data_IF_208347644808
#
_entry.id   IF_208347644808
#
_cell.length_a   1.000
_cell.length_b   1.000
_cell.length_c   1.000
_cell.angle_alpha   90.00
_cell.angle_beta   90.00
_cell.angle_gamma   90.00
#
_symmetry.space_group_name_H-M   'P 1'
#
loop_
_entity.id
_entity.type
_entity.pdbx_description
1 polymer ?
#
# COMPACT_ATOMS: atom_id res chain seq x y z
N UNK A 1 -1.98 16.02 -8.71
CA UNK A 1 -2.65 14.65 -8.58
C UNK A 1 -1.15 13.88 -8.46
N UNK A 2 -1.27 13.14 -7.35
CA UNK A 2 -0.52 11.77 -7.66
C UNK A 2 -1.07 11.11 -8.14
N UNK A 3 -1.40 10.79 -9.82
CA UNK A 3 -1.97 9.91 -10.47
C UNK A 3 -0.72 8.95 -10.75
N UNK A 4 -1.44 7.77 -10.95
CA UNK A 4 -1.23 6.69 -11.00
C UNK A 4 0.23 6.34 -10.55
N UNK A 5 0.12 5.74 -9.44
CA UNK A 5 1.73 5.37 -8.83
C UNK A 5 1.87 3.85 -9.33
N UNK A 6 1.24 3.35 -10.06
CA UNK A 6 2.01 2.22 -10.97
C UNK A 6 1.34 1.82 -12.04
N UNK A 7 1.56 3.36 -12.57
CA UNK A 7 1.69 3.34 -14.83
C UNK A 7 2.44 4.54 -14.78
N UNK A 8 2.47 5.67 -14.24
CA UNK A 8 3.31 6.91 -14.83
C UNK A 8 4.44 7.28 -14.33
N UNK A 9 5.60 7.15 -14.86
CA UNK A 9 6.98 7.42 -14.29
C UNK A 9 7.03 8.91 -13.75
N UNK A 10 6.01 9.84 -13.63
CA UNK A 10 6.39 10.89 -13.38
C UNK A 10 4.69 11.92 -12.83
N UNK A 11 5.38 12.37 -11.67
CA UNK A 11 3.88 12.54 -10.68
C UNK A 11 3.57 14.46 -11.27
N UNK A 12 3.00 13.84 -12.35
CA UNK A 12 2.31 15.38 -12.81
C UNK A 12 1.18 16.23 -11.22
N UNK A 13 1.85 17.16 -10.66
CA UNK A 13 1.25 18.56 -9.97
C UNK A 13 0.51 19.39 -11.03
N UNK A 14 -0.54 18.78 -10.92
CA UNK A 14 -1.92 19.60 -12.14
C UNK A 14 -2.43 20.70 -11.33
N UNK A 15 -1.86 20.82 -10.44
CA UNK A 15 -2.15 22.40 -9.50
C UNK A 15 -1.14 23.10 -8.61
N UNK A 16 -0.80 24.23 -8.53
CA UNK A 16 0.81 24.79 -8.27
C UNK A 16 0.27 25.27 -6.68
N UNK A 17 -1.00 25.23 -6.31
CA UNK A 17 -1.42 25.28 -4.78
C UNK A 17 -0.71 24.20 -3.95
N UNK A 18 -0.72 23.06 -4.94
CA UNK A 18 -0.35 21.68 -3.84
C UNK A 18 1.11 21.61 -4.02
N UNK A 19 1.64 21.68 -5.09
CA UNK A 19 3.11 21.66 -5.97
C UNK A 19 4.08 22.52 -4.77
N UNK A 20 3.04 23.70 -4.35
CA UNK A 20 4.56 24.66 -3.47
C UNK A 20 4.59 24.03 -1.42
N UNK A 21 3.28 23.02 -0.98
CA UNK A 21 3.39 22.22 -0.25
C UNK A 21 4.38 21.29 -0.47
N UNK A 22 4.97 20.57 -1.17
CA UNK A 22 6.39 19.57 -1.68
C UNK A 22 7.49 20.37 -1.64
N UNK A 23 8.17 19.90 -1.27
CA UNK A 23 8.55 18.61 -0.92
C UNK A 23 8.05 18.39 1.20
N UNK A 24 8.21 19.45 1.15
CA UNK A 24 7.76 19.78 3.29
C UNK A 24 6.65 18.75 3.54
N UNK A 25 5.46 18.29 2.99
CA UNK A 25 4.19 17.86 2.87
C UNK A 25 4.83 16.25 2.86
N UNK A 26 5.84 15.98 3.14
CA UNK A 26 6.46 14.19 3.19
C UNK A 26 7.02 14.46 4.77
N UNK A 27 6.90 15.52 5.67
CA UNK A 27 7.21 15.43 7.10
C UNK A 27 6.49 16.26 7.73
N UNK A 28 5.82 16.85 7.58
CA UNK A 28 4.78 17.40 8.33
C UNK A 28 3.60 17.72 8.18
N UNK A 29 2.30 17.30 8.94
CA UNK A 29 1.40 16.52 8.87
C UNK A 29 0.28 18.18 8.70
N UNK A 30 0.92 18.95 8.88
CA UNK A 30 0.12 20.16 8.72
C UNK A 30 -0.18 20.78 7.14
N UNK A 31 0.73 20.19 6.71
CA UNK A 31 0.94 20.58 4.97
C UNK A 31 0.66 19.12 4.25
N UNK A 32 0.56 18.02 4.99
CA UNK A 32 -0.11 16.94 4.42
C UNK A 32 -1.10 16.67 4.51
N UNK A 33 -2.22 17.45 5.43
CA UNK A 33 -3.68 17.37 5.96
C UNK A 33 -4.23 18.98 4.60
N UNK A 34 -3.58 19.49 3.88
CA UNK A 34 -4.02 20.44 2.74
C UNK A 34 -3.84 19.67 1.97
N UNK A 35 -3.30 18.82 1.80
CA UNK A 35 -3.59 18.23 0.39
C UNK A 35 -4.78 16.84 0.43
N UNK A 36 -4.37 16.41 1.49
CA UNK A 36 -5.34 15.30 1.77
C UNK A 36 -7.21 15.61 1.54
N UNK A 37 -7.10 17.22 2.21
CA UNK A 37 -8.46 18.30 2.06
C UNK A 37 -8.54 18.38 0.37
N UNK A 38 -7.72 19.07 -0.24
CA UNK A 38 -7.82 18.99 -1.52
C UNK A 38 -8.31 18.48 -2.43
N UNK A 39 -7.57 16.70 -1.93
CA UNK A 39 -7.75 15.71 -2.94
C UNK A 39 -9.15 14.94 -2.88
N UNK A 40 -10.19 14.96 -1.49
CA UNK A 40 -10.86 14.48 -0.96
C UNK A 40 -11.83 15.49 -1.86
N UNK A 41 -11.89 17.10 -1.93
CA UNK A 41 -12.76 18.12 -2.15
C UNK A 41 -12.69 18.04 -3.64
N UNK A 42 -11.68 18.28 -4.69
CA UNK A 42 -11.63 17.77 -5.98
C UNK A 42 -12.26 16.84 -6.93
N UNK A 43 -11.71 15.45 -6.11
CA UNK A 43 -12.00 14.38 -7.36
C UNK A 43 -13.39 13.47 -6.52
N UNK A 44 -14.27 14.74 -5.90
CA UNK A 44 -15.83 14.11 -5.80
C UNK A 44 -16.34 13.05 -4.84
N UNK A 45 -15.36 12.17 -5.07
CA UNK A 45 -14.97 10.68 -4.07
C UNK A 45 -15.31 10.91 -2.60
N UNK A 46 -14.65 12.45 -2.28
CA UNK A 46 -14.41 12.16 -0.33
C UNK A 46 -13.40 11.78 -0.10
N UNK A 47 -12.46 11.25 -0.94
CA UNK A 47 -11.07 10.32 0.18
C UNK A 47 -9.86 10.89 -0.38
N UNK A 48 -9.03 10.74 0.45
CA UNK A 48 -7.54 10.76 0.16
C UNK A 48 -6.51 9.44 0.19
N UNK A 49 -5.41 9.52 -0.50
CA UNK A 49 -4.80 8.30 -0.34
C UNK A 49 -3.44 8.66 0.74
N UNK A 50 -3.45 8.15 2.02
CA UNK A 50 -2.15 7.88 2.78
C UNK A 50 -1.18 6.72 2.64
N UNK A 51 -0.18 7.02 3.08
CA UNK A 51 0.53 7.77 3.48
C UNK A 51 0.86 8.47 2.18
N UNK A 52 1.05 10.20 2.23
CA UNK A 52 1.01 10.80 1.21
C UNK A 52 2.78 10.19 0.51
N UNK A 53 3.75 9.34 1.05
CA UNK A 53 4.70 8.82 0.71
C UNK A 53 4.82 7.23 1.08
N UNK A 54 4.81 6.37 -0.18
CA UNK A 54 5.08 4.71 -0.05
C UNK A 54 5.96 4.32 0.42
N UNK A 55 7.16 5.94 1.08
CA UNK A 55 8.29 5.36 1.45
C UNK A 55 8.07 5.63 3.58
N UNK A 56 6.91 5.70 3.74
CA UNK A 56 7.01 5.88 5.12
C UNK A 56 7.24 4.44 6.29
N UNK A 57 6.53 3.67 5.40
CA UNK A 57 7.20 2.40 6.22
C UNK A 57 8.93 1.58 5.72
N UNK A 58 9.09 1.85 4.68
CA UNK A 58 10.70 1.76 3.88
C UNK A 58 11.67 2.41 4.74
N UNK A 59 11.28 3.67 5.56
CA UNK A 59 12.02 4.59 6.74
C UNK A 59 12.16 3.41 7.85
N UNK A 60 10.51 3.17 8.25
CA UNK A 60 10.86 2.99 9.71
C UNK A 60 11.43 1.19 9.57
N UNK A 61 11.96 0.42 8.80
CA UNK A 61 12.19 -0.60 8.41
C UNK A 61 14.00 -0.03 8.57
N UNK A 62 14.36 1.40 8.22
CA UNK A 62 16.30 1.19 7.69
C UNK A 62 15.93 1.94 6.34
N UNK A 63 15.28 2.12 5.86
CA UNK A 63 15.44 2.66 4.20
C UNK A 63 16.16 3.68 4.45
N UNK A 64 16.96 4.11 3.08
CA UNK A 64 17.28 5.23 2.60
C UNK A 64 17.13 6.04 2.30
N UNK A 65 16.08 6.95 2.46
CA UNK A 65 15.33 7.83 1.32
C UNK A 65 16.16 9.01 1.18
N UNK A 66 15.98 10.20 0.06
CA UNK A 66 15.90 11.51 0.03
C UNK A 66 14.60 12.25 -0.45
N UNK A 67 15.27 13.15 0.31
CA UNK A 67 14.01 14.14 -0.17
C UNK A 67 14.08 15.46 -0.69
N UNK A 68 13.71 15.03 -2.20
CA UNK A 68 14.45 16.09 -3.17
C UNK A 68 13.18 17.54 -3.29
N UNK A 69 14.19 18.57 -2.87
CA UNK A 69 13.34 19.78 -3.55
C UNK A 69 13.68 20.34 -4.55
N UNK A 70 14.25 20.11 -5.51
CA UNK A 70 14.53 20.10 -6.93
C UNK A 70 13.24 19.38 -7.95
N UNK A 71 12.89 18.79 -7.82
CA UNK A 71 11.85 17.91 -8.53
C UNK A 71 10.46 17.48 -7.41
N UNK A 72 10.41 17.78 -6.18
CA UNK A 72 9.26 17.76 -5.32
C UNK A 72 9.38 16.25 -5.44
N UNK A 73 10.00 15.69 -4.91
CA UNK A 73 9.46 13.88 -4.73
C UNK A 73 10.81 13.57 -3.38
N UNK A 74 10.27 12.02 -2.93
CA UNK A 74 10.91 11.53 -1.84
C UNK A 74 10.90 9.88 -2.31
N UNK A 75 11.92 9.41 -2.33
CA UNK A 75 12.76 8.23 -2.99
C UNK A 75 13.90 7.42 -2.38
N UNK A 76 13.89 6.45 -2.23
CA UNK A 76 15.43 5.41 -1.84
C UNK A 76 16.36 6.16 -2.70
N UNK A 77 17.54 6.88 -2.00
CA UNK A 77 18.15 7.26 -2.50
C UNK A 77 19.61 6.27 -3.10
N UNK A 78 19.67 5.27 -2.05
CA UNK A 78 20.52 4.19 -2.71
C UNK A 78 20.25 2.82 -1.92
N UNK A 79 20.26 1.35 -2.06
CA UNK A 79 19.60 0.35 -1.36
C UNK A 79 20.66 0.32 -0.49
N UNK A 80 20.10 -0.01 1.40
CA UNK A 80 20.19 -0.56 2.20
C UNK A 80 21.52 -1.24 2.24
N UNK A 81 20.96 -2.94 1.66
CA UNK A 81 22.04 -3.60 1.98
C UNK A 81 22.35 -4.63 0.30
N UNK A 82 23.31 -5.27 0.64
CA UNK A 82 23.91 -5.66 -0.78
C UNK A 82 23.79 -7.02 -0.47
N UNK A 83 22.92 -7.83 0.40
CA UNK A 83 22.80 -9.26 0.25
C UNK A 83 21.60 -9.70 0.72
N UNK A 84 20.60 -10.72 0.90
CA UNK A 84 19.90 -11.32 1.83
C UNK A 84 20.00 -11.70 3.29
N UNK A 85 21.42 -12.44 3.20
CA UNK A 85 22.07 -12.74 4.34
C UNK A 85 22.29 -11.18 5.53
N UNK A 86 22.72 -9.89 4.95
CA UNK A 86 22.93 -8.98 5.46
C UNK A 86 21.87 -8.27 5.79
N UNK A 87 20.59 -8.14 4.90
CA UNK A 87 19.48 -7.65 5.15
C UNK A 87 18.81 -8.50 6.40
N UNK A 88 18.75 -9.75 6.57
CA UNK A 88 18.27 -10.61 7.29
C UNK A 88 18.80 -10.54 8.70
N UNK A 89 20.20 -10.30 8.84
CA UNK A 89 20.79 -10.04 9.91
C UNK A 89 20.73 -8.29 10.52
N UNK A 90 20.64 -7.72 9.66
CA UNK A 90 20.46 -6.26 10.32
C UNK A 90 19.09 -5.73 9.94
N UNK A 91 17.97 -5.53 9.38
CA UNK A 91 16.41 -5.19 9.30
C UNK A 91 15.95 -5.00 10.23
N UNK A 92 15.75 -4.13 10.82
CA UNK A 92 15.27 -3.95 12.09
C UNK A 92 13.90 -2.53 12.08
N UNK A 93 13.05 -2.32 12.84
CA UNK A 93 11.54 -1.35 12.50
C UNK A 93 12.48 -0.38 13.84
N UNK A 94 11.96 0.73 13.23
CA UNK A 94 12.09 2.08 14.63
C UNK A 94 10.13 2.82 13.89
N UNK A 95 9.42 2.56 14.91
CA UNK A 95 8.21 2.74 15.02
C UNK A 95 7.97 4.26 15.49
N UNK A 96 8.94 4.70 15.86
CA UNK A 96 9.47 6.46 16.23
C UNK A 96 9.42 7.51 15.64
N UNK A 97 9.82 6.73 14.24
CA UNK A 97 10.43 7.77 13.07
C UNK A 97 9.62 8.74 12.79
N UNK A 98 9.84 9.84 12.87
CA UNK A 98 8.87 11.32 12.83
C UNK A 98 8.08 11.11 11.84
N UNK A 99 8.48 10.52 10.32
CA UNK A 99 7.50 10.44 9.12
C UNK A 99 6.27 9.48 9.35
N UNK A 100 6.59 8.55 9.93
CA UNK A 100 5.21 7.08 10.93
C UNK A 100 4.36 8.09 11.70
N UNK A 101 4.94 9.09 12.43
CA UNK A 101 3.93 9.49 13.47
C UNK A 101 3.46 10.50 12.93
N UNK A 102 3.79 11.56 12.31
CA UNK A 102 3.38 12.38 11.53
C UNK A 102 2.22 12.14 10.43
N UNK A 103 2.20 10.93 9.70
CA UNK A 103 1.35 10.09 9.29
C UNK A 103 0.39 9.43 10.05
N UNK A 104 0.49 9.21 11.55
CA UNK A 104 -0.72 8.75 12.36
C UNK A 104 -1.00 9.63 12.60
N UNK A 105 -0.72 10.95 12.79
CA UNK A 105 -1.11 12.10 13.50
C UNK A 105 -2.06 12.99 12.52
N UNK A 106 -1.60 12.47 11.10
CA UNK A 106 -2.55 12.72 9.68
C UNK A 106 -3.99 11.99 10.10
N UNK A 107 -3.91 10.87 9.85
CA UNK A 107 -4.86 9.58 10.12
C UNK A 107 -5.80 10.01 11.50
N UNK A 108 -5.44 10.19 12.41
CA UNK A 108 -6.32 10.90 13.76
C UNK A 108 -7.11 12.46 13.27
N UNK A 109 -6.01 12.66 12.49
CA UNK A 109 -6.54 14.57 12.17
C UNK A 109 -7.68 14.64 10.90
N UNK A 110 -8.15 13.56 10.52
CA UNK A 110 -8.60 13.28 8.86
C UNK A 110 -10.15 12.84 9.77
N UNK A 111 -9.77 12.23 10.20
CA UNK A 111 -10.75 11.47 11.27
C UNK A 111 -11.86 12.83 11.89
N UNK A 112 -11.22 13.43 12.66
CA UNK A 112 -11.52 14.83 13.62
C UNK A 112 -12.36 15.63 12.40
N UNK A 113 -11.76 15.91 10.76
CA UNK A 113 -12.02 16.46 9.89
C UNK A 113 -13.43 15.85 9.35
N UNK A 114 -13.53 14.97 10.06
CA UNK A 114 -15.16 13.52 9.20
C UNK A 114 -14.42 13.07 7.57
N UNK A 115 -12.88 13.45 6.79
CA UNK A 115 -12.83 12.76 5.69
C UNK A 115 -12.18 11.46 5.79
N UNK A 116 -12.80 10.73 4.93
CA UNK A 116 -12.30 9.42 4.48
C UNK A 116 -11.32 9.59 4.02
N UNK A 117 -10.69 8.24 4.21
CA UNK A 117 -8.70 8.17 3.35
C UNK A 117 -9.16 6.65 3.64
N UNK A 118 -7.98 6.25 2.53
CA UNK A 118 -7.51 5.28 1.38
C UNK A 118 -6.01 5.02 2.63
N UNK A 119 -5.78 3.83 3.50
CA UNK A 119 -4.29 3.68 4.32
C UNK A 119 -3.85 2.44 2.84
N UNK A 120 -2.96 3.10 2.20
CA UNK A 120 -2.17 2.08 1.52
C UNK A 120 -0.78 1.56 1.91
N UNK A 121 -0.67 0.18 1.69
CA UNK A 121 0.04 -0.70 2.07
C UNK A 121 1.14 -1.01 0.56
N UNK A 122 2.28 -0.83 0.62
CA UNK A 122 3.23 -1.51 -0.28
C UNK A 122 2.98 -3.33 -0.26
N UNK A 123 3.30 -4.06 -1.07
CA UNK A 123 3.44 -5.25 -0.87
C UNK A 123 4.81 -5.41 -0.87
N UNK A 124 5.52 -6.71 -0.60
CA UNK A 124 6.65 -7.43 -0.44
C UNK A 124 7.90 -7.14 -1.54
N UNK A 125 7.27 -7.51 -2.67
CA UNK A 125 8.32 -6.80 -3.96
C UNK A 125 8.28 -5.50 -3.78
N UNK A 126 7.58 -4.61 -3.69
CA UNK A 126 7.71 -3.03 -3.59
C UNK A 126 8.58 -2.91 -2.27
N UNK A 127 8.61 -3.29 -1.26
CA UNK A 127 9.18 -3.17 -0.18
C UNK A 127 10.88 -3.22 -0.19
N UNK A 128 11.26 -4.69 -1.07
CA UNK A 128 12.19 -5.48 -1.04
C UNK A 128 13.20 -4.38 -2.33
N UNK A 129 12.22 -4.00 -3.55
CA UNK A 129 13.18 -2.96 -4.76
C UNK A 129 13.47 -1.51 -3.94
N UNK A 130 12.84 -1.35 -2.37
CA UNK A 130 13.19 0.18 -2.09
C UNK A 130 14.68 -0.33 -1.27
N UNK A 131 14.44 -1.71 -0.99
CA UNK A 131 16.12 -1.68 0.13
C UNK A 131 17.08 -2.64 -0.21
N UNK A 132 17.03 -3.07 -1.49
CA UNK A 132 17.50 -4.09 -1.83
C UNK A 132 17.54 -4.20 -3.71
N UNK A 133 18.38 -4.20 -4.32
CA UNK A 133 18.29 -4.49 -6.21
C UNK A 133 17.23 -5.55 -6.19
N UNK A 134 16.49 -5.54 -6.51
CA UNK A 134 15.34 -6.39 -6.67
C UNK A 134 15.97 -8.01 -7.29
N UNK A 135 16.84 -7.92 -8.37
CA UNK A 135 17.56 -9.14 -8.94
C UNK A 135 18.24 -9.99 -8.29
N UNK A 136 18.82 -9.60 -6.82
CA UNK A 136 18.80 -10.60 -5.51
C UNK A 136 18.20 -11.07 -5.38
N UNK A 137 17.08 -10.58 -4.60
CA UNK A 137 15.70 -11.21 -4.43
C UNK A 137 14.84 -11.96 -5.12
N UNK A 138 15.25 -11.71 -6.57
CA UNK A 138 14.83 -12.82 -7.44
C UNK A 138 15.94 -14.00 -7.62
N UNK A 139 16.87 -13.59 -7.55
CA UNK A 139 17.71 -15.01 -7.66
C UNK A 139 17.96 -15.55 -6.43
N UNK A 140 17.67 -14.74 -4.96
CA UNK A 140 17.64 -15.53 -3.64
C UNK A 140 16.16 -16.53 -3.25
N UNK A 141 14.83 -16.19 -4.40
CA UNK A 141 14.21 -17.54 -4.55
C UNK A 141 14.31 -19.01 -5.37
N UNK A 142 15.55 -19.04 -5.73
CA UNK A 142 15.93 -19.79 -6.01
C UNK A 142 17.03 -20.69 -4.84
N UNK A 143 18.47 -19.90 -5.13
CA UNK A 143 19.55 -19.84 -4.78
C UNK A 143 19.51 -20.16 -2.78
N UNK A 144 18.78 -19.15 -2.06
CA UNK A 144 18.61 -19.31 -1.11
C UNK A 144 17.16 -19.32 -0.23
N UNK A 145 16.33 -19.82 -0.39
CA UNK A 145 14.33 -19.58 -1.03
C UNK A 145 14.61 -19.99 0.78
N UNK A 146 15.08 -20.67 1.93
CA UNK A 146 14.27 -20.58 2.93
C UNK A 146 15.00 -19.76 4.01
N UNK A 147 16.27 -18.59 3.62
CA UNK A 147 16.56 -17.52 4.21
C UNK A 147 15.58 -16.52 3.72
N UNK A 148 15.42 -16.32 3.15
CA UNK A 148 14.25 -15.15 2.07
C UNK A 148 13.00 -15.82 2.62
N UNK A 149 12.59 -16.98 2.93
CA UNK A 149 11.13 -17.39 3.66
C UNK A 149 11.30 -16.75 4.92
N UNK A 150 12.64 -17.15 5.62
CA UNK A 150 12.53 -16.20 6.97
C UNK A 150 12.56 -14.67 6.96
N UNK A 151 13.22 -13.80 5.87
CA UNK A 151 13.52 -12.59 6.00
C UNK A 151 11.96 -12.10 5.53
N UNK A 152 10.60 -12.76 4.82
CA UNK A 152 9.86 -12.33 4.44
C UNK A 152 8.84 -12.26 5.96
N UNK A 153 9.08 -13.35 6.91
CA UNK A 153 8.49 -13.54 7.79
C UNK A 153 8.40 -12.60 8.68
N UNK A 154 9.91 -11.88 8.75
CA UNK A 154 10.41 -10.93 9.49
C UNK A 154 9.60 -9.59 8.96
N UNK A 155 9.85 -9.23 7.76
CA UNK A 155 9.55 -7.96 7.22
C UNK A 155 7.75 -7.86 7.03
N UNK A 156 6.94 -9.51 7.00
CA UNK A 156 5.37 -9.46 7.80
C UNK A 156 4.89 -8.82 8.70
N UNK A 157 5.88 -9.36 9.62
CA UNK A 157 5.62 -9.24 11.27
C UNK A 157 5.73 -7.30 11.06
N UNK A 158 6.48 -6.70 10.74
CA UNK A 158 6.66 -5.13 10.99
C UNK A 158 5.56 -4.74 9.93
N UNK A 159 5.41 -5.57 8.95
CA UNK A 159 4.11 -4.69 8.49
C UNK A 159 2.92 -4.92 8.77
N UNK A 160 2.35 -5.80 9.62
CA UNK A 160 1.37 -6.28 10.23
C UNK A 160 1.35 -5.36 11.38
N UNK A 161 2.44 -4.89 11.89
CA UNK A 161 2.43 -4.14 13.65
C UNK A 161 2.34 -2.72 12.57
N UNK A 162 2.62 -2.21 11.76
CA UNK A 162 2.92 -1.13 10.58
C UNK A 162 1.21 -0.55 10.69
N UNK A 163 0.10 -2.03 10.27
CA UNK A 163 -0.64 -1.75 9.79
C UNK A 163 -1.51 -1.44 11.05
N UNK A 164 -1.69 -2.66 11.81
CA UNK A 164 -2.21 -2.61 13.13
C UNK A 164 -2.05 -1.17 13.89
N UNK A 165 -0.93 -0.16 14.13
CA UNK A 165 -0.73 1.35 13.94
C UNK A 165 -1.82 1.78 13.44
N UNK A 166 -2.18 1.83 12.05
CA UNK A 166 -2.81 2.49 11.31
C UNK A 166 -4.40 1.85 11.89
N UNK A 167 -4.32 1.08 11.88
CA UNK A 167 -5.95 0.87 12.58
C UNK A 167 -6.55 1.48 14.02
N UNK A 168 -5.00 1.72 15.16
CA UNK A 168 -5.26 2.46 16.14
C UNK A 168 -5.82 3.64 16.45
N UNK A 169 -4.92 4.19 14.69
CA UNK A 169 -5.40 5.75 14.50
C UNK A 169 -6.28 5.68 13.46
N UNK A 170 -7.43 4.68 13.55
CA UNK A 170 -8.58 4.69 13.03
C UNK A 170 -8.78 4.26 11.04
N UNK A 171 -7.88 3.90 11.00
CA UNK A 171 -7.91 3.70 9.58
C UNK A 171 -8.91 2.47 9.38
N UNK A 172 -9.66 2.24 8.35
CA UNK A 172 -10.93 1.74 8.03
C UNK A 172 -10.79 1.08 6.60
N UNK A 173 -10.24 1.42 5.48
CA UNK A 173 -9.72 1.22 4.64
C UNK A 173 -8.35 1.06 4.25
N UNK A 174 -8.31 -0.35 3.95
CA UNK A 174 -6.83 -0.54 3.75
C UNK A 174 -6.50 -0.97 2.01
N UNK A 175 -5.51 -0.53 1.21
CA UNK A 175 -5.46 -0.74 -0.09
C UNK A 175 -4.32 -1.51 -0.12
N UNK A 176 -4.61 -2.76 -0.72
CA UNK A 176 -3.14 -3.51 -1.01
C UNK A 176 -2.36 -3.64 -1.96
N UNK A 177 -1.40 -3.13 -2.45
CA UNK A 177 -0.76 -3.46 -3.88
C UNK A 177 0.71 -3.56 -3.91
N UNK A 178 1.39 -4.46 -4.83
CA UNK A 178 2.62 -4.86 -5.11
C UNK A 178 2.76 -5.07 -6.54
N UNK A 179 3.11 -3.95 -7.25
CA UNK A 179 3.51 -3.69 -8.77
C UNK A 179 4.16 -4.15 -9.01
N UNK A 180 5.55 -4.71 -8.70
CA UNK A 180 6.72 -5.11 -8.97
C UNK A 180 6.33 -7.12 -8.93
N UNK A 181 5.60 -7.50 -7.99
CA UNK A 181 5.37 -8.60 -7.90
C UNK A 181 4.31 -9.25 -9.18
N UNK A 182 3.85 -8.39 -10.38
CA UNK A 182 3.40 -8.99 -11.43
C UNK A 182 4.02 -9.79 -12.35
N UNK A 183 3.25 -10.81 -12.60
CA UNK A 183 3.56 -12.58 -13.30
C UNK A 183 4.50 -11.99 -14.45
N UNK A 184 3.60 -11.02 -15.65
CA UNK A 184 4.17 -10.02 -16.53
C UNK A 184 5.45 -9.44 -16.62
N UNK A 185 5.82 -9.10 -15.23
CA UNK A 185 7.42 -8.45 -15.15
C UNK A 185 8.23 -9.71 -14.39
N UNK A 186 7.79 -10.55 -13.47
CA UNK A 186 8.68 -11.44 -12.87
C UNK A 186 8.77 -12.92 -13.84
N UNK A 187 7.59 -12.97 -14.25
CA UNK A 187 7.76 -14.46 -14.75
C UNK A 187 6.59 -15.20 -13.60
N UNK A 188 5.57 -15.60 -14.36
CA UNK A 188 4.63 -16.54 -13.02
C UNK A 188 5.44 -17.68 -12.23
N UNK A 189 6.30 -18.42 -12.47
CA UNK A 189 6.40 -18.73 -11.64
C UNK A 189 7.37 -18.17 -9.98
N UNK A 190 7.89 -17.43 -10.44
CA UNK A 190 8.54 -16.43 -9.17
C UNK A 190 7.12 -15.59 -8.44
N UNK A 191 6.13 -15.40 -9.71
CA UNK A 191 5.21 -14.16 -8.71
C UNK A 191 4.09 -15.38 -7.92
N UNK A 192 4.13 -16.85 -8.47
CA UNK A 192 3.79 -17.68 -7.59
C UNK A 192 4.20 -18.39 -6.51
N UNK A 193 5.60 -18.47 -6.53
CA UNK A 193 6.56 -18.67 -5.35
C UNK A 193 6.50 -17.45 -3.75
N UNK A 194 6.11 -16.01 -4.70
CA UNK A 194 6.42 -15.20 -3.54
C UNK A 194 5.16 -15.33 -3.30
N UNK A 195 3.76 -15.40 -4.06
CA UNK A 195 2.80 -15.33 -3.44
C UNK A 195 2.03 -16.20 -2.50
N UNK A 196 2.37 -17.44 -2.53
CA UNK A 196 2.39 -18.61 -1.79
C UNK A 196 3.46 -18.36 -0.54
N UNK A 197 4.31 -17.84 -0.44
CA UNK A 197 5.58 -17.53 0.65
C UNK A 197 5.02 -16.61 1.75
N UNK A 198 4.32 -15.53 1.14
CA UNK A 198 4.25 -14.29 1.67
C UNK A 198 2.58 -13.66 1.37
N UNK A 199 2.49 -14.18 0.57
CA UNK A 199 0.92 -12.48 -0.12
C UNK A 199 -0.24 -13.07 0.73
N UNK A 200 -0.51 -14.61 0.13
CA UNK A 200 -2.27 -15.22 0.66
C UNK A 200 -1.81 -15.40 2.38
N UNK A 201 -0.93 -15.62 3.32
CA UNK A 201 -0.23 -15.56 4.41
C UNK A 201 -0.48 -14.81 4.80
N UNK A 202 -0.10 -13.59 4.36
CA UNK A 202 0.09 -11.89 4.84
C UNK A 202 -1.51 -11.55 4.85
N UNK A 203 -2.36 -11.43 3.70
CA UNK A 203 -3.88 -10.99 3.42
C UNK A 203 -4.55 -12.20 4.85
N UNK A 204 -4.54 -13.57 4.79
CA UNK A 204 -4.97 -14.05 6.07
C UNK A 204 -4.61 -13.69 7.26
N UNK A 205 -3.17 -12.90 7.40
CA UNK A 205 -3.07 -12.13 9.28
C UNK A 205 -3.53 -10.62 9.16
N UNK A 206 -3.74 -9.97 8.03
CA UNK A 206 -4.55 -9.22 8.26
C UNK A 206 -5.95 -9.03 8.29
N UNK A 207 -6.77 -9.99 7.67
CA UNK A 207 -7.89 -10.54 8.04
C UNK A 207 -8.38 -10.77 9.72
N UNK A 208 -7.46 -11.47 10.18
CA UNK A 208 -7.38 -11.57 11.51
C UNK A 208 -6.83 -10.01 12.40
N UNK A 209 -6.43 -9.08 11.99
CA UNK A 209 -6.40 -8.33 12.78
C UNK A 209 -6.79 -7.27 12.44
N UNK A 210 -8.13 -7.01 11.66
CA UNK A 210 -8.78 -5.89 11.22
C UNK A 210 -9.83 -5.78 12.08
N UNK A 211 -10.20 -4.47 12.40
CA UNK A 211 -11.78 -4.58 13.09
C UNK A 211 -12.83 -4.84 12.02
N UNK A 212 -13.52 -4.92 12.37
CA UNK A 212 -14.62 -5.74 11.56
C UNK A 212 -15.89 -4.85 11.12
N UNK A 213 -15.53 -3.54 11.30
CA UNK A 213 -15.82 -1.88 10.37
C UNK A 213 -14.91 -1.47 9.38
N UNK A 214 -13.66 -2.66 9.27
CA UNK A 214 -12.65 -2.20 8.13
C UNK A 214 -13.00 -3.06 6.66
N UNK A 215 -12.28 -2.89 5.97
CA UNK A 215 -12.27 -3.22 4.86
C UNK A 215 -10.89 -3.64 3.67
N UNK A 216 -10.68 -4.04 3.31
CA UNK A 216 -9.22 -4.95 2.63
C UNK A 216 -9.77 -4.56 1.01
N UNK A 217 -9.05 -3.45 0.15
CA UNK A 217 -9.25 -3.64 -1.03
C UNK A 217 -7.86 -4.11 -1.65
N UNK A 218 -7.89 -5.00 -2.30
CA UNK A 218 -6.88 -5.60 -3.18
C UNK A 218 -6.68 -5.03 -4.74
N UNK A 219 -5.52 -4.65 -5.05
CA UNK A 219 -5.31 -4.12 -6.23
C UNK A 219 -5.88 -5.23 -7.02
N UNK A 220 -6.62 -4.65 -8.75
CA UNK A 220 -6.57 -5.95 -9.53
C UNK A 220 -5.34 -6.63 -10.21
N UNK A 221 -4.26 -6.06 -9.95
CA UNK A 221 -2.95 -7.25 -10.29
C UNK A 221 -2.75 -8.35 -9.52
N UNK A 222 -2.95 -8.01 -8.31
CA UNK A 222 -3.11 -8.89 -7.19
C UNK A 222 -4.34 -9.63 -7.14
N UNK A 223 -5.19 -9.32 -7.77
CA UNK A 223 -6.46 -10.31 -7.64
C UNK A 223 -6.16 -11.19 -8.98
N UNK A 224 -5.66 -10.82 -9.95
CA UNK A 224 -5.52 -11.40 -11.32
C UNK A 224 -4.43 -12.84 -10.92
N UNK A 225 -3.20 -12.19 -9.57
CA UNK A 225 -2.22 -13.10 -9.44
C UNK A 225 -2.67 -14.30 -8.58
N UNK A 226 -3.83 -13.66 -7.64
CA UNK A 226 -4.53 -14.82 -6.98
C UNK A 226 -5.21 -15.66 -7.76
N UNK A 227 -6.12 -15.26 -8.30
CA UNK A 227 -7.23 -16.31 -9.28
C UNK A 227 -5.94 -16.95 -9.97
N UNK A 228 -5.11 -17.05 -10.94
CA UNK A 228 -4.12 -17.73 -11.81
C UNK A 228 -3.82 -18.82 -10.99
N UNK A 229 -3.30 -18.34 -9.13
CA UNK A 229 -2.70 -19.23 -8.39
C UNK A 229 -4.23 -20.68 -8.15
N UNK A 230 -5.38 -20.10 -8.16
CA UNK A 230 -6.46 -20.95 -7.49
C UNK A 230 -6.94 -20.71 -6.09
N UNK A 231 -6.57 -19.74 -5.75
CA UNK A 231 -6.48 -19.12 -4.16
C UNK A 231 -7.69 -18.46 -3.48
N UNK A 232 -8.52 -17.88 -4.52
CA UNK A 232 -9.18 -16.79 -4.08
C UNK A 232 -11.15 -17.35 -5.40
N UNK A 233 -11.53 -16.74 -4.61
CA UNK A 233 -13.38 -16.86 -5.47
C UNK A 233 -13.79 -15.02 -5.70
N UNK A 234 -13.97 -15.02 -6.57
CA UNK A 234 -14.68 -14.07 -6.96
C UNK A 234 -16.06 -13.74 -7.12
N UNK A 235 -17.39 -13.11 -5.82
CA UNK A 235 -18.56 -12.77 -6.31
C UNK A 235 -18.46 -11.13 -6.33
N UNK A 236 -19.18 -11.41 -7.56
CA UNK A 236 -19.59 -9.51 -8.07
C UNK A 236 -21.18 -9.40 -7.23
N UNK A 237 -21.31 -8.08 -6.70
CA UNK A 237 -22.66 -7.85 -5.59
C UNK A 237 -22.83 -6.96 -6.66
N UNK A 238 -24.12 -6.81 -6.89
CA UNK A 238 -24.56 -5.13 -7.02
C UNK A 238 -24.60 -3.82 -5.99
N UNK A 239 -24.52 -2.79 -6.73
CA UNK A 239 -24.43 -1.23 -5.62
C UNK A 239 -25.93 -1.11 -5.91
N UNK A 240 -27.01 -0.74 -5.26
CA UNK A 240 -28.18 -0.10 -5.12
C UNK A 240 -28.48 1.71 -6.28
N UNK A 241 -26.98 1.98 -5.95
CA UNK A 241 -27.06 3.18 -6.64
C UNK A 241 -25.70 3.22 -7.28
N UNK A 242 -25.34 3.92 -8.65
CA UNK A 242 -24.00 4.20 -9.27
C UNK A 242 -23.46 5.19 -8.30
N UNK A 243 -21.68 4.46 -8.06
CA UNK A 243 -21.52 5.42 -7.09
C UNK A 243 -19.45 5.41 -7.30
N UNK A 244 -18.87 6.00 -6.69
CA UNK A 244 -17.41 6.59 -7.40
C UNK A 244 -17.32 4.58 -6.79
N UNK A 245 -15.93 4.09 -7.20
CA UNK A 245 -15.24 2.94 -6.62
C UNK A 245 -14.74 3.19 -5.54
N UNK A 246 -14.31 4.00 -4.97
CA UNK A 246 -13.73 4.21 -3.20
C UNK A 246 -14.62 4.29 -2.36
N UNK A 247 -15.84 4.91 -3.19
CA UNK A 247 -17.37 4.76 -1.95
C UNK A 247 -17.90 3.57 -2.03
N UNK A 248 -17.74 3.14 -3.17
CA UNK A 248 -18.27 1.40 -2.99
C UNK A 248 -17.29 0.41 -2.44
N UNK A 249 -16.16 0.72 -2.19
CA UNK A 249 -15.42 -0.15 -1.12
C UNK A 249 -15.35 -0.01 0.77
N UNK A 250 -15.58 1.16 0.57
CA UNK A 250 -16.01 1.78 1.51
C UNK A 250 -17.77 1.28 2.40
N UNK A 251 -18.35 1.31 1.40
CA UNK A 251 -19.55 0.94 1.74
C UNK A 251 -19.73 -0.85 1.67
N UNK A 252 -18.39 -1.29 1.28
CA UNK A 252 -18.16 -2.72 1.58
C UNK A 252 -17.94 -3.14 2.70
N UNK A 253 -17.23 -2.38 3.75
CA UNK A 253 -16.88 -2.61 5.39
C UNK A 253 -17.78 -2.97 5.92
N UNK A 254 -19.40 -2.67 5.57
CA UNK A 254 -20.32 -2.90 6.65
C UNK A 254 -20.51 -4.80 5.98
N UNK A 255 -20.17 -5.34 5.08
CA UNK A 255 -20.66 -6.70 4.58
C UNK A 255 -19.43 -7.45 4.08
N UNK A 256 -18.22 -7.15 3.47
CA UNK A 256 -17.61 -7.88 3.57
C UNK A 256 -15.67 -7.54 3.54
N UNK A 257 -15.40 -8.15 3.82
CA UNK A 257 -13.92 -8.19 4.27
C UNK A 257 -12.91 -7.50 3.38
N UNK A 258 -13.08 -8.28 2.42
CA UNK A 258 -12.15 -8.11 1.05
C UNK A 258 -12.98 -7.94 -0.08
N UNK A 259 -12.22 -6.76 -0.77
CA UNK A 259 -13.33 -6.41 -2.20
C UNK A 259 -12.15 -5.91 -3.28
N UNK A 260 -12.51 -6.11 -4.75
CA UNK A 260 -11.29 -5.55 -5.30
C UNK A 260 -12.05 -5.16 -6.90
N UNK A 261 -11.87 -5.25 -7.83
CA UNK A 261 -12.20 -4.89 -9.23
C UNK A 261 -11.40 -4.06 -10.14
N UNK A 262 -11.38 -2.83 -9.18
CA UNK A 262 -10.49 -1.82 -10.36
C UNK A 262 -9.21 -1.19 -9.25
N UNK A 263 -8.63 -0.47 -9.52
CA UNK A 263 -7.62 0.33 -9.07
C UNK A 263 -8.31 1.01 -8.22
N UNK A 264 -7.61 1.37 -7.02
CA UNK A 264 -7.97 2.21 -5.84
C UNK A 264 -8.07 3.74 -6.04
N UNK A 265 -7.63 4.23 -7.00
CA UNK A 265 -7.50 5.54 -7.60
C UNK A 265 -7.93 5.41 -8.86
N UNK A 266 -8.95 4.68 -9.46
CA UNK A 266 -10.26 4.91 -10.03
C UNK A 266 -10.66 6.13 -10.02
N UNK A 267 -11.25 6.49 -10.77
CA UNK A 267 -12.03 7.93 -10.10
C UNK A 267 -13.08 7.91 -11.24
N UNK A 268 -13.29 6.29 -11.94
CA UNK A 268 -14.80 5.41 -12.24
C UNK A 268 -15.67 5.32 -11.02
N UNK A 269 -17.10 5.86 -11.99
CA UNK A 269 -18.53 5.61 -11.19
C UNK A 269 -18.75 3.74 -11.62
N UNK A 270 -19.02 3.01 -10.82
CA UNK A 270 -19.54 2.08 -11.00
C UNK A 270 -20.89 1.16 -10.01
N UNK A 271 -21.51 0.26 -10.95
CA UNK A 271 -22.03 -0.52 -10.17
C UNK A 271 -22.84 -1.94 -9.93
N UNK A 272 -21.24 -2.43 -9.83
CA UNK A 272 -20.84 -3.63 -9.22
C UNK A 272 -19.29 -3.53 -8.68
N UNK A 273 -19.37 -4.26 -7.63
CA UNK A 273 -17.78 -4.33 -6.97
C UNK A 273 -17.69 -5.98 -6.67
N UNK A 274 -16.07 -6.72 -6.48
CA UNK A 274 -16.35 -8.02 -6.52
C UNK A 274 -16.02 -8.21 -4.90
N UNK A 275 -16.36 -9.03 -4.18
CA UNK A 275 -16.35 -9.77 -3.27
C UNK A 275 -15.17 -10.79 -3.54
N UNK A 276 -13.93 -10.50 -2.50
CA UNK A 276 -12.92 -12.07 -3.12
C UNK A 276 -13.28 -12.75 -1.17
N UNK A 277 -13.19 -13.82 -1.67
CA UNK A 277 -13.08 -14.61 -0.98
C UNK A 277 -12.25 -15.94 -0.62
N UNK A 278 -11.31 -15.83 0.54
CA UNK A 278 -9.95 -16.61 -0.11
C UNK A 278 -10.41 -18.56 0.29
N UNK A 279 -9.73 -19.22 -0.36
CA UNK A 279 -10.25 -20.52 -0.59
C UNK A 279 -9.26 -21.33 1.07
#
# INVERSE_FOLDING_TARGET
>A
MILNRCIKKDIEYTDDKIKNLFPKAYTDYRDMIKICIYESKRDKSGYCTIPISEMVFTEAIGGITDISYKDNTVKCSRYRYESIGEMLENISMDMDIKQLLETMKLCEKLLEENIDYIFNISGIMSVMDSMIDITKVLKATRKEADTLKILFNIIEKYMVEYIQKAFENGARIISYSDPPLMKDIIGPKRAVWIAENFTVDFIKKLLKIMPNDAVLHLCPKTVELLEYMDVIELENTDLIEKMYYSEAVKKMSESADIVAGMCINSRMTIKEINVVKLK
#
